data_IF_581704642770
#
_entry.id   IF_581704642770
#
_cell.length_a   1.000
_cell.length_b   1.000
_cell.length_c   1.000
_cell.angle_alpha   90.00
_cell.angle_beta   90.00
_cell.angle_gamma   90.00
#
_symmetry.space_group_name_H-M   'P 1'
#
loop_
_entity.id
_entity.type
_entity.pdbx_description
1 polymer ?
#
# COMPACT_ATOMS: atom_id res chain seq x y z
N UNK A 1 -17.49 44.38 -56.30
CA UNK A 1 -18.93 43.30 -56.78
C UNK A 1 -19.77 42.86 -55.50
N UNK A 2 -21.18 43.76 -55.11
CA UNK A 2 -21.82 43.39 -53.63
C UNK A 2 -20.88 43.04 -52.27
N UNK A 3 -21.52 43.22 -51.32
CA UNK A 3 -22.57 43.71 -50.60
C UNK A 3 -23.56 42.50 -50.32
N UNK A 4 -24.01 42.34 -49.16
CA UNK A 4 -24.66 42.74 -48.31
C UNK A 4 -24.42 42.63 -46.69
N UNK A 5 -24.13 42.67 -45.24
CA UNK A 5 -25.35 43.34 -44.37
C UNK A 5 -26.53 42.85 -44.41
N UNK A 6 -26.63 42.31 -42.96
CA UNK A 6 -27.81 42.09 -41.94
C UNK A 6 -27.28 42.51 -40.42
N UNK A 7 -28.54 42.75 -40.27
CA UNK A 7 -27.84 44.06 -38.85
C UNK A 7 -29.27 43.17 -37.76
N UNK A 8 -29.13 43.23 -36.49
CA UNK A 8 -30.09 43.70 -35.34
C UNK A 8 -29.68 43.97 -34.48
N UNK A 9 -30.17 45.00 -33.35
CA UNK A 9 -29.58 46.17 -32.79
C UNK A 9 -30.39 46.44 -31.59
N UNK A 10 -30.06 46.65 -30.32
CA UNK A 10 -30.18 47.46 -29.50
C UNK A 10 -31.61 46.77 -27.96
N UNK A 11 -31.66 46.50 -26.78
CA UNK A 11 -30.79 48.10 -26.18
C UNK A 11 -30.48 47.46 -24.58
N UNK A 12 -29.40 48.27 -23.77
CA UNK A 12 -29.39 49.59 -23.27
C UNK A 12 -30.04 49.86 -22.27
N UNK A 13 -29.19 49.97 -21.02
CA UNK A 13 -29.43 51.03 -19.91
C UNK A 13 -28.47 50.72 -18.97
N UNK A 14 -28.41 51.48 -18.11
CA UNK A 14 -26.96 51.81 -17.06
C UNK A 14 -27.53 53.04 -16.45
N UNK A 15 -26.78 53.23 -14.72
CA UNK A 15 -26.39 54.04 -14.23
C UNK A 15 -25.57 53.68 -13.28
N UNK A 16 -24.41 53.93 -13.20
CA UNK A 16 -23.34 54.39 -11.85
C UNK A 16 -24.03 55.53 -11.39
N UNK A 17 -23.38 55.48 -9.75
CA UNK A 17 -22.60 56.59 -9.23
C UNK A 17 -22.12 56.55 -8.32
N UNK A 18 -20.86 56.65 -7.57
CA UNK A 18 -20.19 56.52 -6.90
C UNK A 18 -19.31 57.46 -6.21
N UNK A 19 -18.45 57.66 -4.85
CA UNK A 19 -18.02 59.02 -3.86
C UNK A 19 -18.61 59.20 -3.37
N UNK A 20 -17.90 59.85 -1.91
CA UNK A 20 -16.93 60.18 -1.58
C UNK A 20 -16.35 60.05 0.10
N UNK A 21 -15.53 59.55 0.77
CA UNK A 21 -15.20 59.84 2.04
C UNK A 21 -15.29 60.79 2.86
N UNK A 22 -15.06 60.77 4.29
CA UNK A 22 -14.49 61.58 4.70
C UNK A 22 -14.00 61.31 6.74
N UNK A 23 -13.23 61.71 7.42
CA UNK A 23 -12.87 61.18 8.75
C UNK A 23 -12.82 62.35 9.52
N UNK A 24 -12.10 62.36 10.79
CA UNK A 24 -13.40 62.15 11.98
C UNK A 24 -13.09 63.52 13.14
N UNK A 25 -14.47 63.09 14.13
CA UNK A 25 -13.90 63.78 15.58
C UNK A 25 -15.28 63.17 16.82
N UNK A 26 -14.43 62.93 17.42
CA UNK A 26 -14.81 63.41 18.88
C UNK A 26 -14.73 64.63 19.76
N UNK A 27 -15.35 64.97 20.95
CA UNK A 27 -16.22 64.08 22.12
C UNK A 27 -17.34 64.51 22.65
N UNK A 28 -17.75 64.31 23.67
CA UNK A 28 -17.66 63.85 24.72
C UNK A 28 -19.01 63.44 25.48
N UNK A 29 -19.02 63.01 27.54
CA UNK A 29 -19.16 63.16 28.76
C UNK A 29 -20.76 62.25 28.50
N UNK A 30 -20.58 61.41 29.29
CA UNK A 30 -21.61 61.20 30.42
C UNK A 30 -22.84 60.52 30.63
N UNK A 31 -22.78 59.07 31.37
CA UNK A 31 -23.98 58.54 32.05
C UNK A 31 -23.40 57.33 32.48
N UNK A 32 -23.03 56.71 33.82
CA UNK A 32 -22.90 55.55 33.90
C UNK A 32 -23.75 54.36 33.61
N UNK A 33 -22.99 52.97 33.42
CA UNK A 33 -23.63 51.72 32.86
C UNK A 33 -23.61 51.05 34.70
N UNK A 34 -24.76 50.28 35.20
CA UNK A 34 -24.89 49.52 35.75
C UNK A 34 -24.04 48.39 35.50
N UNK A 35 -23.53 48.11 36.81
CA UNK A 35 -22.78 46.87 37.29
C UNK A 35 -24.05 45.34 37.51
N UNK A 36 -23.58 44.74 36.32
CA UNK A 36 -24.32 43.26 36.60
C UNK A 36 -23.75 41.76 37.55
N UNK A 37 -24.23 41.47 38.27
CA UNK A 37 -23.54 40.44 39.51
C UNK A 37 -22.66 39.62 38.40
N UNK A 38 -21.93 38.95 39.17
CA UNK A 38 -20.73 38.29 38.44
C UNK A 38 -21.89 36.42 38.40
N UNK A 39 -21.97 36.05 37.56
CA UNK A 39 -22.75 34.72 37.62
C UNK A 39 -20.98 33.57 37.38
N UNK A 40 -21.33 32.59 38.26
CA UNK A 40 -19.93 31.50 38.88
C UNK A 40 -20.83 30.26 38.09
N UNK A 41 -19.53 30.48 37.00
CA UNK A 41 -19.93 29.59 35.45
C UNK A 41 -19.73 27.91 36.37
N UNK A 42 -20.43 27.10 35.96
CA UNK A 42 -20.86 25.72 36.41
C UNK A 42 -19.31 24.95 35.69
N UNK A 43 -18.71 24.29 36.90
CA UNK A 43 -17.88 23.40 36.33
C UNK A 43 -18.37 22.64 35.43
N UNK A 44 -17.63 22.60 34.03
CA UNK A 44 -18.19 21.59 33.13
C UNK A 44 -17.60 20.17 33.29
N UNK A 45 -18.46 19.07 33.51
CA UNK A 45 -17.53 17.90 33.72
C UNK A 45 -17.40 17.19 32.32
N UNK A 46 -15.86 16.89 32.51
CA UNK A 46 -14.97 16.94 31.59
C UNK A 46 -15.72 15.37 31.01
N UNK A 47 -16.01 15.38 29.62
CA UNK A 47 -16.63 14.74 28.79
C UNK A 47 -16.14 13.03 29.19
N UNK A 48 -16.53 11.86 29.96
CA UNK A 48 -15.99 10.35 29.68
C UNK A 48 -15.74 10.13 28.44
N UNK A 49 -14.30 9.53 28.00
CA UNK A 49 -13.74 9.22 26.84
C UNK A 49 -14.83 8.09 26.79
N UNK A 50 -15.19 8.25 25.40
CA UNK A 50 -16.23 7.41 24.48
C UNK A 50 -15.25 5.70 24.32
N UNK A 51 -16.04 5.15 24.88
CA UNK A 51 -15.58 3.76 24.59
C UNK A 51 -14.85 3.25 23.63
N UNK A 52 -13.92 2.52 23.44
CA UNK A 52 -12.68 2.68 22.60
C UNK A 52 -13.67 1.46 21.40
N UNK A 53 -12.84 1.61 20.13
CA UNK A 53 -13.63 0.54 19.29
C UNK A 53 -12.93 -0.98 19.90
N UNK A 54 -14.34 -1.56 19.87
CA UNK A 54 -13.77 -3.19 19.90
C UNK A 54 -12.63 -3.37 18.88
N UNK A 55 -11.83 -4.28 19.13
CA UNK A 55 -10.70 -4.72 18.03
C UNK A 55 -11.51 -5.58 17.19
N UNK A 56 -10.68 -5.34 16.12
CA UNK A 56 -11.46 -6.71 14.80
C UNK A 56 -11.31 -7.94 15.38
N UNK A 57 -12.17 -8.70 14.68
CA UNK A 57 -11.84 -10.01 14.90
C UNK A 57 -10.47 -10.58 14.48
N UNK A 58 -9.63 -11.55 14.83
CA UNK A 58 -8.89 -12.20 14.12
C UNK A 58 -8.77 -12.59 13.13
N UNK A 59 -8.07 -12.52 11.82
CA UNK A 59 -7.72 -12.82 10.79
C UNK A 59 -7.65 -14.40 10.31
N UNK A 60 -7.46 -14.73 9.44
CA UNK A 60 -6.93 -16.50 9.64
C UNK A 60 -5.51 -16.77 9.77
N UNK A 61 -4.85 -15.75 9.02
CA UNK A 61 -3.20 -15.34 9.21
C UNK A 61 -3.09 -15.24 10.56
N UNK A 62 -3.89 -14.87 11.63
CA UNK A 62 -3.70 -14.78 13.21
C UNK A 62 -4.07 -15.83 14.11
N UNK A 63 -5.00 -16.70 13.54
CA UNK A 63 -5.20 -17.96 13.56
C UNK A 63 -4.52 -19.05 13.13
N UNK A 64 -3.55 -18.86 12.29
CA UNK A 64 -2.98 -20.09 11.88
C UNK A 64 -1.60 -20.38 12.94
N UNK A 65 -1.52 -21.77 12.66
CA UNK A 65 -0.24 -22.22 13.53
C UNK A 65 0.85 -22.12 12.59
N UNK A 66 1.45 -20.81 12.49
CA UNK A 66 2.97 -20.29 11.63
C UNK A 66 4.35 -21.02 12.37
N UNK A 67 4.95 -22.34 11.33
CA UNK A 67 6.35 -22.41 12.01
C UNK A 67 7.13 -21.26 12.57
N UNK A 68 8.25 -21.88 13.62
CA UNK A 68 9.10 -20.90 13.62
C UNK A 68 10.06 -20.59 12.56
N UNK A 69 10.16 -19.12 12.37
CA UNK A 69 10.97 -18.57 11.72
C UNK A 69 12.43 -18.84 11.68
N UNK A 70 12.97 -19.18 10.17
CA UNK A 70 14.51 -19.45 10.33
C UNK A 70 15.11 -17.84 10.20
N UNK A 71 14.82 -17.24 9.69
CA UNK A 71 15.05 -16.12 9.46
C UNK A 71 14.15 -14.83 9.27
N UNK A 72 14.46 -13.53 9.58
CA UNK A 72 13.93 -12.07 9.42
C UNK A 72 14.51 -11.47 8.11
N UNK A 73 13.79 -10.84 7.67
CA UNK A 73 14.31 -9.40 6.77
C UNK A 73 13.55 -8.27 6.85
N UNK A 74 14.00 -7.31 6.41
CA UNK A 74 13.48 -5.93 6.61
C UNK A 74 12.86 -5.33 5.17
N UNK A 75 11.92 -4.92 4.52
CA UNK A 75 11.94 -4.78 2.95
C UNK A 75 11.55 -3.17 3.36
N UNK A 76 12.47 -2.14 2.62
CA UNK A 76 12.74 -0.98 2.89
C UNK A 76 12.18 -0.47 1.12
N UNK A 77 10.77 0.20 0.90
CA UNK A 77 10.67 0.64 -0.09
C UNK A 77 10.28 2.27 0.28
N UNK A 78 10.07 2.85 -0.93
CA UNK A 78 9.91 4.67 -0.90
C UNK A 78 8.31 5.36 -0.22
N UNK A 79 7.20 3.93 0.56
CA UNK A 79 6.31 4.16 1.44
C UNK A 79 6.97 3.65 2.43
N UNK A 80 7.46 3.18 2.92
CA UNK A 80 7.82 2.89 4.19
C UNK A 80 8.00 1.59 4.35
N UNK A 81 8.53 0.94 5.61
CA UNK A 81 9.35 -1.11 5.87
C UNK A 81 8.43 -2.18 6.23
N UNK A 82 8.83 -3.16 5.53
CA UNK A 82 7.97 -4.21 6.18
C UNK A 82 9.30 -5.21 6.84
N UNK A 83 8.63 -5.65 7.79
CA UNK A 83 9.29 -6.81 8.45
C UNK A 83 8.60 -8.41 8.31
N UNK A 84 9.18 -8.84 7.67
CA UNK A 84 8.79 -10.26 7.71
C UNK A 84 9.87 -11.60 7.98
N UNK A 85 9.05 -12.19 8.36
CA UNK A 85 9.60 -13.77 8.76
C UNK A 85 9.78 -14.70 7.95
N UNK A 86 10.70 -15.48 7.60
CA UNK A 86 10.78 -16.60 6.54
C UNK A 86 10.95 -17.89 7.30
N UNK A 87 10.30 -18.70 6.36
CA UNK A 87 9.67 -20.14 7.10
C UNK A 87 10.55 -21.63 6.42
N UNK A 88 12.11 -21.01 6.81
CA UNK A 88 13.41 -21.98 5.66
C UNK A 88 12.85 -23.72 6.09
N UNK A 89 12.25 -23.97 7.00
CA UNK A 89 11.83 -25.38 7.49
C UNK A 89 10.95 -25.90 7.08
N UNK A 90 10.12 -25.41 6.14
CA UNK A 90 9.35 -25.34 5.08
C UNK A 90 9.17 -24.74 3.66
N UNK A 91 10.17 -23.92 3.21
CA UNK A 91 10.23 -23.73 2.15
C UNK A 91 12.03 -23.10 1.35
N UNK A 92 12.78 -24.41 2.21
CA UNK A 92 14.30 -23.94 2.39
C UNK A 92 15.14 -23.68 1.32
N UNK A 93 14.92 -24.16 -0.32
CA UNK A 93 15.22 -23.15 -1.51
C UNK A 93 14.74 -22.04 -1.56
N UNK A 94 13.11 -22.26 -1.02
CA UNK A 94 12.94 -20.68 -1.83
C UNK A 94 13.39 -19.50 -0.61
N UNK A 95 13.76 -19.69 0.64
CA UNK A 95 14.38 -18.76 1.67
C UNK A 95 15.74 -18.39 1.05
N UNK A 96 16.43 -19.87 0.59
CA UNK A 96 18.37 -19.65 0.74
C UNK A 96 17.96 -18.77 -0.98
N UNK A 97 17.12 -18.76 -1.87
CA UNK A 97 17.29 -18.04 -2.87
C UNK A 97 16.79 -16.85 -2.88
N UNK A 98 15.68 -16.39 -1.80
CA UNK A 98 15.25 -15.29 -1.68
C UNK A 98 16.49 -14.16 -1.11
N UNK A 99 17.01 -15.16 0.10
CA UNK A 99 17.82 -14.24 1.32
C UNK A 99 19.15 -13.93 0.19
N UNK A 100 19.49 -14.90 -0.51
CA UNK A 100 21.22 -14.77 -1.76
C UNK A 100 20.55 -14.09 -2.47
N UNK A 101 19.47 -13.16 -2.99
CA UNK A 101 19.02 -12.14 -3.86
C UNK A 101 19.48 -11.25 -3.17
N UNK A 102 18.85 -10.88 -2.05
CA UNK A 102 18.83 -10.18 -1.03
C UNK A 102 20.49 -9.63 -0.78
N UNK A 103 20.96 -10.22 -0.35
CA UNK A 103 22.17 -10.50 -0.43
C UNK A 103 23.44 -10.10 -1.25
N UNK A 104 22.92 -10.25 -2.16
CA UNK A 104 23.84 -9.91 -3.61
C UNK A 104 22.98 -7.97 -4.13
N UNK A 105 22.11 -7.74 -3.63
CA UNK A 105 21.80 -5.90 -3.49
C UNK A 105 20.73 -6.20 -5.28
N UNK A 106 20.00 -7.24 -5.55
CA UNK A 106 19.57 -7.55 -6.48
C UNK A 106 17.94 -6.84 -6.19
N UNK A 107 17.29 -6.71 -5.04
CA UNK A 107 16.31 -6.25 -4.94
C UNK A 107 16.48 -4.61 -5.04
N UNK A 108 17.88 -3.92 -4.85
CA UNK A 108 18.23 -2.58 -4.91
C UNK A 108 17.65 -1.92 -6.01
N UNK A 109 16.57 -0.71 -5.54
CA UNK A 109 15.90 0.17 -6.77
C UNK A 109 15.43 -0.84 -7.93
N UNK A 110 14.76 -2.09 -7.15
CA UNK A 110 14.00 -2.81 -8.01
C UNK A 110 12.14 -1.76 -7.88
N UNK A 111 11.17 -2.33 -8.30
CA UNK A 111 10.01 -2.13 -8.07
C UNK A 111 8.61 -2.72 -7.92
N UNK A 112 7.66 -2.33 -7.31
CA UNK A 112 6.04 -3.36 -7.45
C UNK A 112 5.67 -2.77 -8.73
N UNK A 113 5.90 -3.67 -9.85
CA UNK A 113 5.33 -3.62 -11.26
C UNK A 113 4.28 -4.14 -11.47
N UNK A 114 3.66 -4.99 -10.74
CA UNK A 114 2.14 -5.34 -10.36
C UNK A 114 1.83 -5.01 -9.33
N UNK A 115 0.65 -4.67 -9.26
CA UNK A 115 -0.30 -4.17 -7.81
C UNK A 115 -1.63 -4.26 -8.42
N UNK A 116 -2.19 -5.29 -7.65
CA UNK A 116 -3.59 -5.51 -7.69
C UNK A 116 -4.47 -5.31 -6.71
N UNK A 117 -5.91 -4.27 -6.05
CA UNK A 117 -6.37 -3.78 -5.65
C UNK A 117 -6.69 -4.94 -4.69
N UNK A 118 -6.92 -5.59 -3.21
CA UNK A 118 -7.46 -6.01 -2.53
C UNK A 118 -7.09 -7.75 -2.77
N UNK A 119 -5.55 -7.85 -3.76
CA UNK A 119 -5.48 -8.97 -4.01
C UNK A 119 -3.90 -9.45 -3.98
N UNK A 120 -2.76 -8.84 -4.76
CA UNK A 120 -1.50 -8.73 -4.21
C UNK A 120 -0.86 -7.80 -4.22
N UNK A 121 0.72 -7.35 -4.12
CA UNK A 121 1.31 -6.82 -4.78
C UNK A 121 3.11 -7.32 -5.01
N UNK A 122 3.06 -7.09 -6.32
CA UNK A 122 4.44 -7.95 -6.73
C UNK A 122 5.65 -7.09 -7.23
N UNK A 123 6.88 -7.81 -7.19
CA UNK A 123 7.95 -6.89 -7.08
C UNK A 123 9.49 -7.84 -7.37
N UNK A 124 10.56 -6.93 -7.12
CA UNK A 124 11.76 -7.93 -7.25
C UNK A 124 12.44 -8.17 -8.66
N UNK A 125 11.27 -7.75 -9.72
CA UNK A 125 11.68 -8.43 -11.06
C UNK A 125 12.37 -7.26 -11.72
N UNK A 126 12.10 -6.25 -11.86
CA UNK A 126 12.05 -5.25 -12.23
C UNK A 126 12.56 -3.38 -11.95
N UNK A 127 13.22 -3.07 -13.48
CA UNK A 127 14.22 -1.43 -12.26
C UNK A 127 13.06 -0.64 -12.45
N UNK A 128 13.67 0.68 -12.07
CA UNK A 128 12.48 1.99 -12.36
C UNK A 128 12.49 2.29 -13.62
N UNK A 129 13.29 2.00 -14.90
CA UNK A 129 13.06 2.09 -16.19
C UNK A 129 12.20 0.93 -16.96
N UNK A 130 12.00 -0.05 -15.93
CA UNK A 130 10.90 -0.90 -16.07
C UNK A 130 11.98 -2.20 -17.55
N UNK A 131 13.38 -1.71 -16.96
CA UNK A 131 14.56 -2.74 -17.43
C UNK A 131 14.26 -4.18 -16.60
N UNK A 132 13.83 -5.58 -17.24
CA UNK A 132 13.72 -6.37 -16.32
C UNK A 132 15.43 -7.09 -15.84
N UNK A 133 15.62 -7.61 -14.56
CA UNK A 133 16.78 -7.81 -13.86
C UNK A 133 17.16 -9.20 -13.92
N UNK A 134 18.62 -9.06 -14.81
CA UNK A 134 18.97 -10.31 -14.62
C UNK A 134 18.95 -11.73 -13.51
N UNK A 135 18.39 -12.77 -14.38
CA UNK A 135 17.80 -13.74 -12.80
C UNK A 135 18.91 -15.03 -12.86
N UNK A 136 19.06 -15.57 -11.69
CA UNK A 136 19.34 -17.21 -11.47
C UNK A 136 18.97 -18.12 -12.00
N UNK A 137 19.65 -19.33 -12.44
CA UNK A 137 18.57 -20.47 -12.74
C UNK A 137 17.69 -20.49 -11.45
N UNK A 138 16.14 -20.63 -12.42
CA UNK A 138 15.17 -20.91 -11.67
C UNK A 138 14.64 -22.32 -9.95
N UNK A 139 14.36 -21.86 -8.91
CA UNK A 139 14.51 -22.81 -8.09
C UNK A 139 13.24 -23.43 -7.95
N UNK A 140 13.51 -24.52 -7.62
CA UNK A 140 12.82 -25.69 -7.54
C UNK A 140 11.34 -25.52 -6.88
N UNK A 141 10.52 -26.11 -7.12
CA UNK A 141 8.99 -25.72 -6.66
C UNK A 141 8.94 -26.62 -4.79
N UNK A 142 8.22 -25.85 -4.17
CA UNK A 142 8.22 -25.99 -2.64
C UNK A 142 6.84 -25.63 -2.35
N UNK A 143 5.59 -25.43 -3.16
CA UNK A 143 4.31 -25.25 -2.76
C UNK A 143 3.64 -26.01 -2.05
N UNK A 144 3.60 -27.09 -1.96
CA UNK A 144 3.29 -28.14 -0.73
C UNK A 144 3.91 -28.48 -0.15
N UNK A 145 3.71 -27.25 0.74
CA UNK A 145 4.61 -27.09 1.97
C UNK A 145 3.81 -26.71 3.40
N UNK A 146 2.36 -27.12 3.00
CA UNK A 146 1.04 -26.57 3.75
C UNK A 146 1.51 -24.92 4.68
N UNK A 147 1.94 -24.74 3.76
CA UNK A 147 1.79 -22.82 4.40
C UNK A 147 0.50 -22.17 3.15
N UNK A 148 -0.52 -21.71 3.39
CA UNK A 148 -1.42 -20.89 2.65
C UNK A 148 -1.21 -19.27 1.92
N UNK A 149 -1.48 -19.17 1.47
CA UNK A 149 -1.60 -17.49 0.69
C UNK A 149 -2.48 -16.89 1.39
N UNK A 150 -2.86 -16.56 2.75
CA UNK A 150 -3.36 -15.78 3.45
C UNK A 150 -2.91 -14.29 3.67
N UNK A 151 -3.76 -13.62 3.57
CA UNK A 151 -3.13 -11.95 4.13
C UNK A 151 -2.10 -12.16 4.80
N UNK A 152 -1.37 -11.68 4.44
CA UNK A 152 0.07 -10.84 4.82
C UNK A 152 1.36 -11.97 4.95
N UNK A 153 0.84 -12.88 3.86
CA UNK A 153 1.99 -14.26 3.51
C UNK A 153 3.01 -13.38 2.28
N UNK A 154 4.30 -13.98 2.37
CA UNK A 154 5.14 -13.64 0.99
C UNK A 154 5.29 -15.00 0.25
N UNK A 155 5.21 -14.74 -1.08
CA UNK A 155 5.10 -15.82 -1.87
C UNK A 155 5.72 -15.80 -3.10
N UNK A 156 6.29 -16.64 -4.23
CA UNK A 156 7.18 -16.85 -4.85
C UNK A 156 6.29 -16.22 -6.29
N UNK A 157 6.90 -15.36 -6.74
CA UNK A 157 5.86 -15.22 -8.45
C UNK A 157 7.11 -16.42 -9.39
N UNK A 158 6.19 -16.69 -10.42
CA UNK A 158 6.55 -17.76 -11.25
C UNK A 158 5.66 -17.40 -12.80
N UNK A 159 6.19 -18.08 -13.81
CA UNK A 159 5.07 -18.49 -14.86
C UNK A 159 4.99 -19.73 -14.98
N UNK A 160 4.14 -20.26 -16.13
CA UNK A 160 3.25 -21.33 -16.06
C UNK A 160 3.83 -22.82 -15.40
N UNK A 161 5.45 -22.74 -15.84
CA UNK A 161 6.52 -24.01 -15.00
C UNK A 161 6.18 -23.73 -14.01
N UNK A 162 5.90 -24.74 -12.63
CA UNK A 162 5.64 -24.61 -11.03
C UNK A 162 7.40 -24.29 -10.96
N UNK A 163 8.92 -24.97 -11.45
CA UNK A 163 9.88 -24.40 -10.81
C UNK A 163 10.29 -23.47 -11.81
N UNK A 164 9.97 -22.40 -12.55
CA UNK A 164 10.40 -21.41 -13.35
C UNK A 164 10.33 -19.89 -12.06
N UNK A 165 9.99 -20.06 -11.15
CA UNK A 165 10.32 -18.90 -9.51
C UNK A 165 11.47 -18.72 -9.51
N UNK A 166 12.26 -17.23 -9.64
CA UNK A 166 13.38 -16.94 -9.61
C UNK A 166 13.98 -15.71 -8.80
N UNK A 167 13.73 -14.59 -8.51
CA UNK A 167 13.82 -13.56 -8.24
C UNK A 167 12.21 -12.75 -8.27
N UNK A 168 11.66 -13.01 -8.07
CA UNK A 168 10.44 -12.42 -8.08
C UNK A 168 9.30 -12.80 -6.56
N UNK A 169 8.90 -11.74 -6.47
CA UNK A 169 7.77 -12.11 -5.01
C UNK A 169 6.44 -11.44 -5.07
N UNK A 170 5.51 -11.67 -4.23
CA UNK A 170 4.56 -10.77 -3.81
C UNK A 170 4.17 -11.07 -2.70
N UNK A 171 3.24 -10.18 -1.83
CA UNK A 171 2.52 -10.26 -0.92
C UNK A 171 1.30 -10.00 -1.05
N UNK A 172 0.59 -11.05 -0.07
CA UNK A 172 -0.78 -11.48 -0.45
C UNK A 172 -1.49 -10.31 0.45
N UNK A 173 -2.71 -9.34 0.09
CA UNK A 173 -3.38 -8.25 0.52
C UNK A 173 -4.82 -8.94 1.12
N UNK A 174 -4.99 -10.19 0.75
CA UNK A 174 -5.72 -11.02 1.61
C UNK A 174 -6.04 -12.61 1.50
N UNK A 175 -6.82 -13.18 1.98
CA UNK A 175 -6.75 -14.52 1.54
C UNK A 175 -7.04 -14.97 0.70
N UNK A 176 -6.38 -15.57 -0.05
CA UNK A 176 -5.88 -16.25 -1.42
C UNK A 176 -6.08 -17.44 -2.09
N UNK A 177 -6.00 -18.46 -0.47
CA UNK A 177 -5.77 -19.55 -0.65
C UNK A 177 -6.65 -20.73 -1.49
N UNK A 178 -7.74 -20.52 -1.71
CA UNK A 178 -8.68 -20.86 -2.89
C UNK A 178 -8.22 -20.75 -4.16
N UNK A 179 -7.04 -20.21 -4.42
CA UNK A 179 -6.89 -19.72 -5.92
C UNK A 179 -5.39 -19.66 -6.45
N UNK A 180 -4.77 -19.28 -5.11
CA UNK A 180 -2.93 -19.51 -4.99
C UNK A 180 -2.75 -20.74 -4.86
N UNK A 181 -2.99 -21.67 -3.35
CA UNK A 181 -2.48 -22.39 -2.68
C UNK A 181 -2.14 -23.85 -3.78
N UNK A 182 -1.39 -25.03 -3.12
CA UNK A 182 -1.41 -25.91 -3.92
C UNK A 182 -2.72 -26.69 -3.75
N UNK A 183 -3.01 -27.67 -4.35
CA UNK A 183 -4.50 -28.56 -4.43
C UNK A 183 -4.31 -29.39 -5.33
N UNK A 184 -4.50 -30.84 -4.58
CA UNK A 184 -4.42 -32.00 -5.58
C UNK A 184 -5.80 -32.44 -5.16
N UNK A 185 -6.07 -33.10 -6.64
CA UNK A 185 -7.41 -33.86 -6.65
C UNK A 185 -7.38 -34.99 -8.15
N UNK A 186 -8.21 -35.98 -8.57
CA UNK A 186 -8.39 -36.83 -9.32
C UNK A 186 -7.81 -36.90 -10.44
N UNK A 187 -7.66 -35.36 -10.84
CA UNK A 187 -7.22 -34.51 -12.29
C UNK A 187 -5.88 -34.36 -12.22
N UNK A 188 -4.93 -34.66 -11.18
CA UNK A 188 -3.49 -33.88 -10.68
C UNK A 188 -3.16 -33.11 -9.71
N UNK A 189 -2.18 -32.48 -9.92
CA UNK A 189 -1.98 -31.61 -8.74
C UNK A 189 -2.06 -30.10 -9.33
N UNK A 190 -2.65 -29.18 -8.90
CA UNK A 190 -2.88 -27.38 -9.03
C UNK A 190 -1.59 -27.27 -8.32
N UNK A 191 -0.66 -27.05 -8.69
CA UNK A 191 0.61 -26.45 -8.34
C UNK A 191 0.56 -25.27 -7.10
N UNK A 192 -0.25 -24.18 -7.51
CA UNK A 192 -0.25 -23.02 -6.57
C UNK A 192 1.26 -22.34 -6.59
N UNK A 193 1.46 -21.50 -5.79
CA UNK A 193 2.50 -20.89 -5.53
C UNK A 193 3.30 -21.07 -3.94
N UNK A 194 4.44 -21.08 -3.87
CA UNK A 194 5.05 -21.00 -2.77
C UNK A 194 5.30 -20.17 -2.09
N UNK A 195 4.46 -19.83 -0.67
CA UNK A 195 4.51 -19.09 0.33
C UNK A 195 5.52 -19.68 1.12
N UNK A 196 6.90 -18.43 1.39
CA UNK A 196 7.86 -18.82 2.60
C UNK A 196 8.54 -17.70 3.47
N UNK A 197 7.26 -16.71 3.81
CA UNK A 197 7.47 -16.18 4.73
C UNK A 197 5.73 -15.22 5.00
N UNK A 198 6.36 -14.39 6.28
CA UNK A 198 5.26 -13.38 6.23
C UNK A 198 5.34 -12.18 6.87
N UNK A 199 4.86 -10.79 6.37
CA UNK A 199 5.02 -9.47 6.43
C UNK A 199 4.07 -9.71 8.33
N UNK A 200 5.34 -9.37 9.17
CA UNK A 200 4.57 -9.20 10.99
C UNK A 200 4.52 -7.53 10.96
N UNK A 201 5.46 -6.77 10.33
CA UNK A 201 5.00 -5.65 10.59
C UNK A 201 5.06 -4.34 9.93
N UNK A 202 4.55 -3.63 9.54
CA UNK A 202 4.25 -2.74 8.03
C UNK A 202 3.08 -3.10 7.16
N UNK A 203 2.37 -3.93 7.70
CA UNK A 203 1.28 -4.58 6.59
C UNK A 203 0.78 -3.36 5.86
N UNK A 204 0.46 -2.03 6.64
CA UNK A 204 -0.39 -0.97 6.64
C UNK A 204 0.58 -0.04 4.95
N UNK A 205 1.91 -0.37 5.09
CA UNK A 205 2.55 -0.05 4.27
C UNK A 205 1.93 -0.71 2.63
N UNK A 206 2.42 -2.03 2.83
CA UNK A 206 1.66 -3.20 1.45
C UNK A 206 0.08 -3.07 1.22
N UNK A 207 -0.64 -2.35 2.38
CA UNK A 207 -2.19 -1.88 1.75
C UNK A 207 -2.02 -0.69 1.21
N UNK A 208 -1.33 0.01 1.55
CA UNK A 208 -0.74 1.58 0.97
C UNK A 208 -0.40 1.72 -0.37
N UNK A 209 0.58 0.67 -0.68
CA UNK A 209 1.06 0.22 -2.34
C UNK A 209 -0.33 -0.20 -3.05
N UNK A 210 -0.79 -1.17 -2.31
CA UNK A 210 -2.02 -2.46 -2.58
C UNK A 210 -3.32 -0.95 -3.29
N UNK A 211 -3.66 -0.22 -2.80
CA UNK A 211 -4.75 0.87 -2.81
C UNK A 211 -4.26 2.27 -3.67
N UNK A 212 -2.83 1.59 -4.57
CA UNK A 212 -2.66 2.96 -6.06
C UNK A 212 -3.85 2.58 -6.75
N UNK A 213 -3.46 3.95 -7.82
CA UNK A 213 -4.26 3.54 -8.93
C UNK A 213 -3.16 3.14 -9.77
N UNK A 214 -3.90 2.31 -10.61
CA UNK A 214 -3.09 1.29 -11.64
C UNK A 214 -3.32 1.63 -12.66
N UNK A 215 -2.75 1.11 -13.87
CA UNK A 215 -2.78 1.42 -15.10
C UNK A 215 -1.47 0.79 -16.01
N UNK A 216 -1.22 1.08 -17.82
CA UNK A 216 -0.09 0.48 -18.02
C UNK A 216 0.83 1.05 -17.80
N UNK A 217 2.57 0.35 -18.15
CA UNK A 217 3.49 1.26 -17.54
C UNK A 217 4.48 0.24 -18.34
N UNK A 218 5.67 0.53 -18.71
CA UNK A 218 6.96 -0.04 -19.24
C UNK A 218 6.59 -1.34 -20.46
N UNK A 219 6.58 -2.38 -20.39
CA UNK A 219 5.91 -3.81 -21.00
C UNK A 219 5.06 -4.29 -20.49
N UNK A 220 4.09 -3.05 -19.31
CA UNK A 220 2.89 -4.10 -18.87
C UNK A 220 1.59 -3.34 -19.83
N UNK A 221 0.86 -3.58 -20.31
CA UNK A 221 -0.29 -3.26 -20.61
C UNK A 221 -1.45 -2.68 -19.17
N UNK A 222 -1.50 -3.11 -18.02
CA UNK A 222 -1.98 -2.77 -16.85
C UNK A 222 -1.70 -3.59 -15.79
N UNK A 223 -2.13 -3.37 -14.75
CA UNK A 223 -1.74 -3.52 -13.07
C UNK A 223 -0.55 -2.77 -12.55
N UNK A 224 -0.17 -1.61 -13.31
CA UNK A 224 1.17 -0.66 -13.20
C UNK A 224 1.03 -0.11 -11.69
N UNK A 225 1.28 0.43 -10.59
CA UNK A 225 0.29 1.49 -9.94
C UNK A 225 1.75 2.86 -11.03
N UNK A 226 0.65 3.77 -10.74
CA UNK A 226 0.51 5.20 -11.38
C UNK A 226 2.24 6.20 -10.60
N UNK A 227 1.73 5.82 -9.24
CA UNK A 227 2.81 6.61 -8.41
C UNK A 227 4.48 5.01 -8.27
N UNK A 228 4.93 5.38 -8.79
CA UNK A 228 6.10 4.05 -8.85
C UNK A 228 6.64 4.22 -7.39
N UNK A 229 6.42 2.81 -6.71
CA UNK A 229 6.85 1.75 -5.46
C UNK A 229 8.34 1.04 -5.58
N UNK A 230 9.83 1.73 -5.09
CA UNK A 230 10.14 1.61 -5.11
C UNK A 230 10.79 1.24 -3.64
N UNK A 231 11.55 -0.49 -3.97
CA UNK A 231 12.43 -1.12 -2.96
C UNK A 231 13.64 -0.34 -3.08
N UNK A 232 13.93 -0.35 -1.80
CA UNK A 232 15.48 0.71 -1.77
C UNK A 232 16.26 -0.07 -1.03
N UNK A 233 15.94 -1.09 0.23
CA UNK A 233 16.69 -2.17 0.24
C UNK A 233 16.18 -3.58 0.66
N UNK A 234 16.30 -4.72 0.79
CA UNK A 234 16.27 -5.97 1.59
C UNK A 234 17.51 -6.47 2.32
N UNK A 235 17.51 -6.33 3.91
CA UNK A 235 18.27 -7.05 4.39
C UNK A 235 18.18 -7.72 5.62
N UNK A 236 18.74 -8.71 5.68
CA UNK A 236 18.31 -9.94 6.96
C UNK A 236 18.41 -8.58 8.24
N UNK A 237 17.70 -9.05 9.40
CA UNK A 237 17.56 -8.53 10.53
C UNK A 237 17.37 -9.97 11.69
N UNK A 238 17.52 -9.44 12.82
CA UNK A 238 17.05 -10.52 13.89
C UNK A 238 15.56 -10.67 13.77
N UNK A 239 15.47 -12.13 13.73
CA UNK A 239 14.27 -12.45 14.15
C UNK A 239 13.50 -12.36 15.59
N UNK A 240 12.09 -11.80 15.49
CA UNK A 240 11.92 -11.39 16.55
C UNK A 240 12.10 -9.95 17.28
N UNK A 241 12.82 -9.25 16.37
CA UNK A 241 12.60 -7.78 16.74
C UNK A 241 11.57 -7.46 15.88
N UNK A 242 10.87 -6.45 16.91
CA UNK A 242 9.26 -6.13 16.81
C UNK A 242 9.30 -4.52 17.45
#
# INVERSE_FOLDING_TARGET
>A
MFLMRKTVTAALAALTLAACGGKPQAPDEGAPAVEPAAAEKPAAATPEPAPEPLPPPPTRADEFDWPQPTDAVRIATSKGEMIVELYGSKAPKSVANFLQYAADGHYDRTIFHRVVDGFVIQGGGYGVAFNERPTRPPVAYEGDNGLPNYRTTLAMARMRDPNSAAAQWYVNLRDNDESLDHYENDLGPRYGYTVFGRVIGGMEVADAIGALPTGPGGPFEEEVPQETVVVTSVVRVEAGAR
#
